data_IF_671288915503
#
_entry.id   IF_671288915503
#
_cell.length_a   1.000
_cell.length_b   1.000
_cell.length_c   1.000
_cell.angle_alpha   90.00
_cell.angle_beta   90.00
_cell.angle_gamma   90.00
#
_symmetry.space_group_name_H-M   'P 1'
#
loop_
_entity.id
_entity.type
_entity.pdbx_description
1 polymer ?
#
# COMPACT_ATOMS: atom_id res chain seq x y z
N UNK A 1 18.91 -22.34 17.75
CA UNK A 1 18.97 -23.58 19.15
C UNK A 1 19.85 -24.51 18.03
N UNK A 2 21.36 -23.88 18.16
CA UNK A 2 22.24 -24.82 17.40
C UNK A 2 22.19 -26.28 18.04
N UNK A 3 21.81 -27.35 17.70
CA UNK A 3 22.12 -28.77 17.64
C UNK A 3 23.84 -28.71 18.18
N UNK A 4 23.85 -29.21 19.33
CA UNK A 4 25.34 -29.70 19.70
C UNK A 4 25.59 -31.56 19.37
N UNK A 5 26.35 -31.43 18.54
CA UNK A 5 26.61 -32.65 17.67
C UNK A 5 27.12 -33.33 18.88
N UNK A 6 26.80 -34.78 19.41
CA UNK A 6 27.60 -35.48 20.39
C UNK A 6 28.68 -36.40 19.91
N UNK A 7 29.67 -35.99 20.11
CA UNK A 7 31.15 -36.40 19.26
C UNK A 7 31.45 -37.75 19.47
N UNK A 8 30.30 -38.87 20.47
CA UNK A 8 30.60 -39.97 20.42
C UNK A 8 30.11 -41.29 19.67
N UNK A 9 28.83 -40.63 18.90
CA UNK A 9 27.84 -41.83 17.58
C UNK A 9 28.18 -42.63 17.07
N UNK A 10 29.82 -41.66 16.57
CA UNK A 10 30.32 -41.85 15.43
C UNK A 10 30.84 -43.03 15.50
N UNK A 11 31.85 -43.22 17.13
CA UNK A 11 32.39 -44.51 17.36
C UNK A 11 31.62 -45.49 17.70
N UNK A 12 30.47 -45.29 18.52
CA UNK A 12 29.53 -46.48 19.17
C UNK A 12 29.27 -47.04 17.56
N UNK A 13 28.50 -46.74 16.57
CA UNK A 13 28.01 -47.26 15.29
C UNK A 13 28.96 -47.81 14.42
N UNK A 14 30.34 -47.62 15.09
CA UNK A 14 31.63 -48.33 13.90
C UNK A 14 32.04 -49.44 15.03
N UNK A 15 31.96 -49.56 16.16
CA UNK A 15 32.03 -50.63 16.92
C UNK A 15 30.97 -51.30 16.63
N UNK A 16 29.40 -51.55 16.95
CA UNK A 16 28.75 -52.48 16.20
C UNK A 16 28.78 -53.05 14.85
N UNK A 17 29.06 -51.93 13.93
CA UNK A 17 29.64 -52.57 12.65
C UNK A 17 30.57 -53.25 12.81
N UNK A 18 31.84 -53.54 13.40
CA UNK A 18 32.49 -54.36 13.58
C UNK A 18 32.32 -55.87 14.00
N UNK A 19 31.55 -55.14 14.74
CA UNK A 19 30.97 -56.86 15.80
C UNK A 19 30.03 -58.02 15.21
N UNK A 20 29.12 -56.69 14.03
CA UNK A 20 28.20 -57.24 13.35
C UNK A 20 29.06 -58.10 11.97
N UNK A 21 29.93 -57.76 11.48
CA UNK A 21 31.15 -58.15 10.39
C UNK A 21 31.83 -58.82 11.26
N UNK A 22 32.16 -58.78 12.10
CA UNK A 22 32.82 -60.29 13.06
C UNK A 22 32.22 -61.31 12.76
N UNK A 23 30.46 -61.46 13.46
CA UNK A 23 29.85 -62.19 13.52
C UNK A 23 29.45 -62.84 12.10
N UNK A 24 29.84 -62.30 10.99
CA UNK A 24 29.19 -62.59 9.55
C UNK A 24 31.13 -63.62 9.23
N UNK A 25 31.72 -63.20 9.41
CA UNK A 25 33.22 -63.63 9.27
C UNK A 25 33.17 -64.74 9.90
N UNK A 26 32.76 -64.65 11.46
CA UNK A 26 33.11 -66.32 11.59
C UNK A 26 31.60 -67.51 11.38
N UNK A 27 30.74 -66.87 11.09
CA UNK A 27 29.61 -67.36 10.22
C UNK A 27 30.09 -67.79 9.22
N UNK A 28 30.56 -67.48 8.53
CA UNK A 28 31.38 -67.89 7.09
C UNK A 28 32.65 -68.95 7.01
N UNK A 29 33.36 -68.57 8.35
CA UNK A 29 34.43 -69.42 8.58
C UNK A 29 34.34 -70.99 8.75
N UNK A 30 32.73 -70.88 9.98
CA UNK A 30 32.17 -72.19 10.67
C UNK A 30 31.82 -72.90 8.93
N UNK A 31 30.89 -72.34 8.46
CA UNK A 31 30.43 -72.68 7.00
C UNK A 31 31.26 -73.34 6.39
N UNK A 32 32.45 -72.31 6.23
CA UNK A 32 33.92 -73.50 5.27
C UNK A 32 34.37 -74.63 6.26
N UNK A 33 34.88 -74.33 7.05
CA UNK A 33 35.30 -75.54 8.26
C UNK A 33 34.15 -77.10 7.90
N UNK A 34 32.64 -76.64 8.16
CA UNK A 34 31.80 -77.45 8.27
C UNK A 34 31.64 -78.24 6.98
N UNK A 35 31.96 -77.20 5.67
CA UNK A 35 31.87 -78.27 4.26
C UNK A 35 33.42 -78.62 4.15
N UNK A 36 33.94 -78.44 4.95
CA UNK A 36 35.46 -79.24 4.28
C UNK A 36 35.44 -80.81 5.39
N UNK A 37 35.46 -80.53 6.45
CA UNK A 37 35.24 -81.67 7.54
C UNK A 37 33.58 -82.78 7.39
N UNK A 38 32.75 -82.20 6.24
CA UNK A 38 31.36 -83.10 6.51
C UNK A 38 31.60 -84.27 5.84
N UNK A 39 32.55 -84.99 4.82
CA UNK A 39 32.94 -85.85 4.77
C UNK A 39 33.36 -87.01 5.62
N UNK A 40 34.05 -86.44 6.38
CA UNK A 40 34.44 -87.30 7.90
C UNK A 40 33.35 -87.33 9.13
N UNK A 41 32.89 -86.26 9.45
CA UNK A 41 31.83 -85.84 10.32
C UNK A 41 30.32 -85.44 9.94
N UNK A 42 29.47 -86.55 9.54
CA UNK A 42 28.19 -86.65 9.07
C UNK A 42 27.22 -85.56 10.09
N UNK A 43 27.65 -85.34 11.22
CA UNK A 43 26.46 -84.20 11.81
C UNK A 43 26.74 -82.67 11.34
N UNK A 44 28.18 -82.21 11.09
CA UNK A 44 28.26 -81.35 10.84
C UNK A 44 27.64 -80.55 9.17
N UNK A 45 26.94 -81.26 9.09
CA UNK A 45 25.98 -80.87 7.88
C UNK A 45 24.64 -80.02 8.26
N UNK A 46 24.71 -80.46 10.00
CA UNK A 46 23.33 -79.39 10.63
C UNK A 46 24.38 -77.92 11.21
N UNK A 47 25.35 -77.77 11.29
CA UNK A 47 26.32 -76.76 11.59
C UNK A 47 26.35 -76.05 10.39
N UNK A 48 26.72 -76.83 9.00
CA UNK A 48 26.63 -76.02 8.24
C UNK A 48 25.25 -75.59 7.40
N UNK A 49 24.18 -75.88 7.57
CA UNK A 49 22.98 -75.61 7.20
C UNK A 49 23.03 -73.87 8.19
N UNK A 50 23.22 -73.99 9.38
CA UNK A 50 22.83 -73.04 10.04
C UNK A 50 23.78 -71.90 9.89
N UNK A 51 25.54 -71.91 9.64
CA UNK A 51 26.18 -71.16 9.25
C UNK A 51 25.69 -70.27 7.90
N UNK A 52 25.08 -71.90 6.65
CA UNK A 52 25.01 -71.43 5.12
C UNK A 52 23.59 -70.30 5.86
N UNK A 53 22.70 -70.38 6.49
CA UNK A 53 21.55 -69.90 7.19
C UNK A 53 21.73 -68.18 7.88
N UNK A 54 22.61 -68.47 8.65
CA UNK A 54 23.43 -66.85 9.32
C UNK A 54 24.08 -66.38 8.43
N UNK A 55 24.93 -66.63 7.66
CA UNK A 55 26.04 -65.95 6.26
C UNK A 55 24.83 -65.22 5.20
N UNK A 56 23.96 -65.99 4.94
CA UNK A 56 22.92 -65.40 4.29
C UNK A 56 21.95 -64.40 4.57
N UNK A 57 21.65 -64.53 5.87
CA UNK A 57 20.69 -63.88 6.69
C UNK A 57 21.21 -62.46 6.69
N UNK A 58 22.35 -62.39 7.09
CA UNK A 58 23.42 -61.25 7.47
C UNK A 58 23.43 -60.78 6.24
N UNK A 59 23.80 -60.72 4.93
CA UNK A 59 23.86 -60.25 3.73
C UNK A 59 22.54 -59.82 3.43
N UNK A 60 21.63 -60.09 3.32
CA UNK A 60 20.23 -59.90 3.15
C UNK A 60 19.98 -58.52 3.26
N UNK A 61 20.38 -58.67 4.91
CA UNK A 61 20.18 -57.90 6.14
C UNK A 61 20.40 -56.41 5.08
N UNK A 62 22.12 -56.66 5.31
CA UNK A 62 22.71 -55.60 4.84
C UNK A 62 22.46 -54.69 3.67
N UNK A 63 22.06 -55.59 2.56
CA UNK A 63 21.78 -55.45 1.05
C UNK A 63 20.11 -54.73 1.12
N UNK A 64 19.44 -54.90 2.35
CA UNK A 64 18.53 -54.11 2.53
C UNK A 64 18.47 -52.68 2.92
N UNK A 65 19.29 -52.76 4.43
CA UNK A 65 19.66 -51.05 4.49
C UNK A 65 20.60 -50.55 3.64
N UNK A 66 20.93 -50.80 2.93
CA UNK A 66 21.84 -50.46 1.82
C UNK A 66 21.15 -49.66 0.48
N UNK A 67 20.31 -50.75 0.20
CA UNK A 67 19.03 -50.37 -0.99
C UNK A 67 18.18 -49.34 -0.56
N UNK A 68 18.03 -49.15 0.64
CA UNK A 68 17.16 -47.95 0.99
C UNK A 68 17.91 -46.95 1.09
N UNK A 69 19.22 -46.36 1.59
CA UNK A 69 19.64 -45.35 1.38
C UNK A 69 21.20 -45.58 0.60
N UNK A 70 21.44 -46.04 -0.34
CA UNK A 70 22.51 -46.10 -1.41
C UNK A 70 22.07 -47.30 -2.48
N UNK A 71 23.24 -47.50 -3.34
CA UNK A 71 23.14 -48.54 -4.55
C UNK A 71 24.00 -49.64 -3.69
N UNK A 72 23.17 -50.86 -3.48
CA UNK A 72 24.27 -51.82 -2.78
C UNK A 72 25.92 -52.04 -4.30
N UNK A 73 26.81 -52.46 -3.50
CA UNK A 73 27.95 -52.30 -4.31
C UNK A 73 28.13 -51.58 -5.85
N UNK A 74 27.71 -50.72 -5.64
CA UNK A 74 27.74 -49.26 -6.79
C UNK A 74 26.68 -49.55 -7.70
N UNK A 75 26.06 -50.61 -7.99
CA UNK A 75 25.81 -51.03 -9.31
C UNK A 75 24.26 -50.69 -9.33
N UNK A 76 23.59 -50.56 -10.76
CA UNK A 76 22.59 -49.71 -11.35
C UNK A 76 21.23 -50.99 -11.10
N UNK A 77 21.10 -51.64 -9.69
CA UNK A 77 20.05 -52.24 -9.66
C UNK A 77 18.49 -51.37 -9.83
N UNK A 78 17.69 -51.95 -10.78
CA UNK A 78 16.30 -51.14 -10.37
C UNK A 78 15.65 -51.52 -8.96
N UNK A 79 15.06 -50.33 -8.34
CA UNK A 79 14.50 -50.10 -7.00
C UNK A 79 14.92 -50.16 -5.91
N UNK A 80 16.82 -49.95 -6.11
CA UNK A 80 17.34 -49.74 -5.09
C UNK A 80 17.54 -48.04 -5.20
N UNK A 81 18.05 -47.71 -3.42
CA UNK A 81 18.38 -46.05 -3.01
C UNK A 81 16.72 -45.48 -3.18
N UNK A 82 15.68 -46.21 -2.68
CA UNK A 82 14.21 -45.75 -2.79
C UNK A 82 14.48 -43.88 -2.05
N UNK A 83 15.16 -43.79 -1.09
CA UNK A 83 15.05 -42.14 0.01
C UNK A 83 16.22 -41.44 -1.18
N UNK A 84 16.93 -41.86 -1.60
CA UNK A 84 17.78 -40.91 -2.34
C UNK A 84 16.93 -39.85 -3.61
N UNK A 85 16.18 -41.19 -4.48
CA UNK A 85 15.34 -41.13 -6.07
C UNK A 85 14.29 -40.27 -5.26
N UNK A 86 14.14 -40.45 -4.20
CA UNK A 86 12.21 -39.96 -3.87
C UNK A 86 12.11 -38.85 -2.93
N UNK A 87 13.67 -38.32 -2.84
CA UNK A 87 14.10 -37.47 -1.48
C UNK A 87 12.54 -35.91 -1.96
N UNK A 88 13.16 -35.51 -2.98
CA UNK A 88 11.78 -34.58 -3.44
C UNK A 88 10.13 -34.69 -3.02
N UNK A 89 10.22 -35.81 -3.32
CA UNK A 89 8.34 -36.11 -3.25
C UNK A 89 8.39 -36.65 -1.89
N UNK A 90 9.31 -36.95 -0.89
CA UNK A 90 9.04 -37.04 0.72
C UNK A 90 8.88 -35.80 0.96
N UNK A 91 10.00 -34.46 0.75
CA UNK A 91 9.35 -33.21 1.09
C UNK A 91 8.58 -32.82 0.26
N UNK A 92 8.07 -32.78 -0.60
CA UNK A 92 6.78 -32.59 -0.80
C UNK A 92 5.58 -32.87 -0.19
N UNK A 93 5.85 -34.08 0.33
CA UNK A 93 4.48 -34.45 1.02
C UNK A 93 4.51 -33.90 2.62
N UNK A 94 5.63 -34.19 3.16
CA UNK A 94 5.89 -33.19 4.20
C UNK A 94 5.74 -31.99 4.18
N UNK A 95 6.40 -31.27 3.24
CA UNK A 95 6.01 -29.55 3.20
C UNK A 95 4.00 -29.21 3.57
N UNK A 96 3.28 -30.24 2.51
CA UNK A 96 1.97 -30.45 2.27
C UNK A 96 1.15 -30.61 3.98
N UNK A 97 1.67 -31.28 4.78
CA UNK A 97 1.13 -31.94 5.36
C UNK A 97 1.51 -31.02 6.67
N UNK A 98 2.57 -30.51 6.62
CA UNK A 98 2.81 -29.26 8.26
C UNK A 98 1.77 -28.12 6.91
N UNK A 99 1.98 -27.63 6.11
CA UNK A 99 0.85 -26.57 5.91
C UNK A 99 -0.28 -26.90 6.38
N UNK A 100 -0.84 -28.31 6.10
CA UNK A 100 -2.27 -28.38 5.75
C UNK A 100 -2.52 -28.75 7.70
N UNK A 101 -1.88 -28.96 8.11
CA UNK A 101 -1.96 -29.21 9.64
C UNK A 101 -1.76 -28.45 10.63
N UNK A 102 -0.66 -27.72 10.37
CA UNK A 102 0.00 -26.49 11.61
C UNK A 102 -0.22 -25.15 11.49
N UNK A 103 -0.45 -24.89 9.75
CA UNK A 103 0.04 -23.89 9.11
C UNK A 103 -1.74 -23.04 8.75
N UNK A 104 -2.72 -23.86 9.43
CA UNK A 104 -4.19 -23.21 9.00
C UNK A 104 -4.06 -21.84 9.74
N UNK A 105 -5.09 -21.07 9.18
CA UNK A 105 -5.22 -19.80 9.64
C UNK A 105 -5.72 -19.86 11.00
N UNK A 106 -6.50 -20.81 12.03
CA UNK A 106 -7.47 -21.15 13.06
C UNK A 106 -6.13 -21.11 13.80
N UNK A 107 -5.40 -22.50 13.50
CA UNK A 107 -4.41 -22.92 14.64
C UNK A 107 -3.14 -21.31 14.36
N UNK A 108 -2.88 -20.37 13.60
CA UNK A 108 -2.04 -19.30 13.74
C UNK A 108 -2.12 -18.57 14.45
N UNK A 109 -3.62 -18.07 14.29
CA UNK A 109 -4.51 -17.42 14.59
C UNK A 109 -4.73 -17.34 16.25
N UNK A 110 -5.22 -18.51 16.64
CA UNK A 110 -5.01 -19.63 18.07
C UNK A 110 -3.66 -19.44 18.83
N UNK A 111 -2.55 -19.15 18.39
CA UNK A 111 -0.94 -19.30 18.91
C UNK A 111 -0.99 -17.54 18.65
N UNK A 112 -0.81 -16.81 18.13
CA UNK A 112 -0.67 -15.69 17.87
C UNK A 112 -1.15 -15.08 18.98
N UNK A 113 -2.39 -15.34 18.87
CA UNK A 113 -3.40 -14.47 20.22
C UNK A 113 -3.22 -15.19 21.75
N UNK A 114 -2.60 -16.53 21.76
CA UNK A 114 -2.98 -16.72 23.07
C UNK A 114 -0.77 -16.33 23.58
N UNK A 115 -0.32 -15.54 22.70
CA UNK A 115 1.39 -15.06 22.81
C UNK A 115 1.32 -13.41 22.70
N UNK A 116 -0.27 -13.18 22.55
CA UNK A 116 -0.13 -11.54 22.63
C UNK A 116 0.59 -10.68 21.87
N UNK A 117 1.17 -11.33 21.11
CA UNK A 117 1.87 -10.77 19.83
C UNK A 117 1.65 -9.69 19.68
N UNK A 118 0.52 -9.55 19.11
CA UNK A 118 0.02 -7.78 18.68
C UNK A 118 0.41 -6.72 20.07
N UNK A 119 0.36 -7.09 21.41
CA UNK A 119 0.30 -6.18 22.10
C UNK A 119 1.91 -5.85 22.43
N UNK A 120 2.82 -7.21 21.95
CA UNK A 120 4.33 -6.95 22.52
C UNK A 120 5.12 -6.08 21.15
N UNK A 121 4.26 -6.35 19.86
CA UNK A 121 4.72 -5.29 19.02
C UNK A 121 4.42 -3.65 18.82
N UNK A 122 3.49 -4.02 20.03
CA UNK A 122 2.79 -2.12 20.36
C UNK A 122 3.70 -1.90 20.51
N UNK A 123 3.87 -2.23 22.25
CA UNK A 123 5.21 -1.96 23.21
C UNK A 123 6.40 -1.76 22.21
N UNK A 124 7.20 -2.33 21.74
CA UNK A 124 8.13 -2.47 20.83
C UNK A 124 7.96 -0.61 20.13
N UNK A 125 6.98 -0.85 19.42
CA UNK A 125 6.77 0.31 18.57
C UNK A 125 6.54 1.63 19.42
N UNK A 126 6.40 1.46 20.77
CA UNK A 126 6.87 2.58 21.84
C UNK A 126 7.97 3.14 21.71
N UNK A 127 9.19 2.13 21.17
CA UNK A 127 10.39 2.81 21.25
C UNK A 127 10.75 3.46 20.22
N UNK A 128 11.17 5.32 20.24
CA UNK A 128 11.84 5.58 18.69
C UNK A 128 12.47 4.90 18.02
N UNK A 129 13.51 4.34 18.28
CA UNK A 129 14.39 3.05 17.31
C UNK A 129 13.71 2.25 16.34
N UNK A 130 12.68 1.90 17.32
CA UNK A 130 12.01 0.27 16.43
C UNK A 130 10.50 1.34 15.54
N UNK A 131 10.57 2.35 15.88
CA UNK A 131 9.54 3.32 15.27
C UNK A 131 9.64 3.65 13.52
N UNK A 132 11.69 4.13 14.15
CA UNK A 132 12.33 4.87 12.89
C UNK A 132 12.30 3.37 11.85
N UNK A 133 13.15 2.32 12.16
CA UNK A 133 13.44 1.11 11.87
C UNK A 133 11.81 1.12 10.87
N UNK A 134 10.84 0.33 11.29
CA UNK A 134 9.56 0.51 10.87
C UNK A 134 8.99 1.37 10.20
N UNK A 135 9.41 2.50 9.83
CA UNK A 135 9.24 3.55 9.13
C UNK A 135 9.80 3.67 7.92
N UNK A 136 11.40 3.61 7.81
CA UNK A 136 12.08 3.70 7.12
C UNK A 136 11.59 1.83 6.14
N UNK A 137 11.58 1.27 6.55
CA UNK A 137 11.21 -0.22 6.09
C UNK A 137 9.65 -0.33 5.26
N UNK A 138 8.77 0.48 5.73
CA UNK A 138 7.97 1.11 5.26
C UNK A 138 7.59 1.79 4.06
N UNK A 139 8.78 2.94 4.06
CA UNK A 139 8.77 4.09 3.07
C UNK A 139 9.39 3.20 2.23
N UNK A 140 10.51 2.44 2.76
CA UNK A 140 11.35 1.75 1.51
C UNK A 140 10.24 0.71 0.59
N UNK A 141 9.32 0.09 1.15
CA UNK A 141 8.62 -0.89 0.65
C UNK A 141 7.64 0.01 0.05
N UNK A 142 6.62 0.84 0.40
CA UNK A 142 5.97 1.34 -0.32
C UNK A 142 6.51 2.65 -1.11
N UNK A 143 8.11 2.80 -1.47
CA UNK A 143 8.62 2.94 -2.64
C UNK A 143 8.40 1.79 -3.86
N UNK A 144 8.80 1.11 -3.61
CA UNK A 144 9.29 -0.35 -3.97
C UNK A 144 7.62 -0.97 -4.66
N UNK A 145 6.83 -1.23 -3.99
CA UNK A 145 5.61 -0.97 -4.42
C UNK A 145 5.20 0.55 -5.73
N UNK A 146 5.14 1.14 -5.36
CA UNK A 146 5.01 2.50 -6.28
C UNK A 146 5.74 2.38 -7.55
N UNK A 147 6.90 1.98 -7.62
CA UNK A 147 7.62 1.32 -9.05
C UNK A 147 7.00 0.10 -9.54
N UNK A 148 6.22 -0.78 -8.95
CA UNK A 148 5.79 -1.96 -10.10
C UNK A 148 4.54 -1.24 -9.91
N UNK A 149 4.24 -0.82 -9.68
CA UNK A 149 2.17 -0.09 -9.67
C UNK A 149 2.18 0.39 -11.12
N UNK A 150 1.34 -0.09 -11.70
CA UNK A 150 0.54 0.36 -13.27
C UNK A 150 -0.06 1.74 -13.23
N UNK A 151 0.65 2.76 -13.63
CA UNK A 151 0.47 4.30 -13.57
C UNK A 151 -1.28 4.28 -14.16
N UNK A 152 -1.19 3.66 -15.35
CA UNK A 152 -2.94 3.73 -16.05
C UNK A 152 -4.34 3.21 -15.31
N UNK A 153 -3.76 1.71 -14.18
CA UNK A 153 -4.71 1.72 -13.23
C UNK A 153 -5.33 2.45 -12.56
N UNK A 154 -4.26 3.24 -11.20
CA UNK A 154 -4.02 4.28 -10.93
C UNK A 154 -4.72 5.39 -10.95
N UNK A 155 -4.48 5.90 -12.37
CA UNK A 155 -5.14 7.20 -13.07
C UNK A 155 -6.61 7.00 -13.37
N UNK A 156 -6.44 5.82 -13.80
CA UNK A 156 -8.13 5.33 -14.25
C UNK A 156 -8.80 5.16 -12.65
N UNK A 157 -8.28 4.98 -11.42
CA UNK A 157 -9.26 4.62 -10.62
C UNK A 157 -9.16 5.42 -9.87
N UNK A 158 -8.46 7.04 -9.50
CA UNK A 158 -8.37 8.54 -9.02
C UNK A 158 -9.54 8.84 -9.82
N UNK A 159 -9.34 9.16 -11.45
CA UNK A 159 -10.43 9.39 -12.12
C UNK A 159 -12.19 9.07 -12.40
N UNK A 160 -12.05 7.65 -11.88
CA UNK A 160 -13.60 7.55 -11.44
C UNK A 160 -14.06 7.80 -10.60
N UNK A 161 -13.06 7.79 -9.14
CA UNK A 161 -13.65 8.02 -7.91
C UNK A 161 -13.61 9.67 -7.89
N UNK A 162 -13.00 10.79 -8.58
CA UNK A 162 -13.45 11.96 -8.45
C UNK A 162 -14.53 12.44 -9.52
N UNK A 163 -14.58 12.22 -10.85
CA UNK A 163 -16.14 11.88 -11.48
C UNK A 163 -17.26 11.25 -10.44
N UNK A 164 -17.42 10.50 -10.33
CA UNK A 164 -18.41 9.81 -9.33
C UNK A 164 -18.84 10.82 -8.40
N UNK A 165 -17.90 11.01 -7.74
CA UNK A 165 -18.03 12.59 -6.39
C UNK A 165 -18.57 13.87 -6.98
N UNK A 166 -17.75 14.02 -8.31
CA UNK A 166 -18.22 15.50 -8.99
C UNK A 166 -20.00 14.86 -9.17
N UNK A 167 -20.41 14.50 -9.70
CA UNK A 167 -21.53 13.62 -10.16
C UNK A 167 -22.64 13.86 -9.31
N UNK A 168 -21.79 13.12 -8.25
CA UNK A 168 -23.00 13.26 -6.83
C UNK A 168 -23.08 14.09 -5.93
N UNK A 169 -22.18 15.76 -6.52
CA UNK A 169 -22.27 16.81 -6.02
C UNK A 169 -22.75 17.79 -6.63
N UNK A 170 -24.20 18.81 -5.95
CA UNK A 170 -24.65 19.55 -6.89
C UNK A 170 -23.19 20.92 -6.85
N UNK A 171 -22.77 21.57 -8.18
CA UNK A 171 -21.29 22.00 -8.12
C UNK A 171 -22.08 23.69 -7.77
N UNK A 172 -22.98 24.02 -8.48
CA UNK A 172 -23.81 25.59 -8.17
C UNK A 172 -23.80 25.59 -6.84
N UNK A 173 -24.49 24.97 -5.77
CA UNK A 173 -24.32 25.30 -4.74
C UNK A 173 -23.29 25.06 -3.93
N UNK A 174 -22.22 24.67 -4.61
CA UNK A 174 -20.99 24.26 -3.27
C UNK A 174 -19.73 25.97 -3.95
N UNK A 175 -19.76 26.16 -4.99
CA UNK A 175 -19.31 27.22 -5.89
C UNK A 175 -19.81 28.57 -5.02
N UNK A 176 -21.28 28.25 -4.73
CA UNK A 176 -21.81 29.48 -4.15
C UNK A 176 -21.40 29.64 -2.55
N UNK A 177 -21.24 28.81 -2.44
CA UNK A 177 -20.90 28.11 -0.24
C UNK A 177 -19.35 28.93 -0.30
N UNK A 178 -18.26 28.27 -1.48
CA UNK A 178 -16.88 28.36 -1.57
C UNK A 178 -16.76 30.09 -1.87
N UNK A 179 -17.38 30.83 -2.78
CA UNK A 179 -17.27 32.37 -3.39
C UNK A 179 -17.92 33.02 -1.77
N UNK A 180 -18.81 32.82 -1.18
CA UNK A 180 -19.67 33.45 -0.06
C UNK A 180 -18.64 33.32 1.05
N UNK A 181 -17.57 31.94 1.21
CA UNK A 181 -16.54 32.00 2.28
C UNK A 181 -14.84 33.26 1.80
N UNK A 182 -14.60 32.83 0.44
CA UNK A 182 -13.65 33.75 0.17
C UNK A 182 -13.89 35.17 -0.07
N UNK A 183 -14.92 35.95 -0.77
CA UNK A 183 -15.46 36.96 -1.17
C UNK A 183 -16.01 37.78 0.15
N UNK A 184 -14.90 38.16 1.51
CA UNK A 184 -15.46 38.25 2.78
C UNK A 184 -14.84 39.58 2.90
N UNK A 185 -15.55 41.02 2.84
CA UNK A 185 -14.99 42.53 2.95
C UNK A 185 -14.07 42.59 2.42
N UNK A 186 -12.35 42.83 2.39
CA UNK A 186 -11.82 43.38 1.07
C UNK A 186 -11.70 42.50 0.15
N UNK A 187 -11.68 41.00 0.22
CA UNK A 187 -11.35 39.91 -0.87
C UNK A 187 -12.69 40.73 -2.28
N UNK A 188 -13.68 40.97 -1.88
CA UNK A 188 -14.93 41.50 -2.48
C UNK A 188 -14.39 42.75 -3.73
N UNK A 189 -13.55 43.94 -2.51
CA UNK A 189 -13.15 44.76 -3.53
C UNK A 189 -11.74 44.34 -4.08
N UNK A 190 -11.19 43.67 -3.56
CA UNK A 190 -9.66 43.26 -4.56
C UNK A 190 -10.27 42.12 -5.68
N UNK A 191 -11.37 41.78 -5.62
CA UNK A 191 -12.18 41.06 -7.06
C UNK A 191 -12.63 42.48 -8.03
N UNK A 192 -13.41 43.20 -7.00
CA UNK A 192 -13.90 44.37 -8.17
C UNK A 192 -12.51 45.04 -8.59
N UNK A 193 -11.74 45.44 -8.17
CA UNK A 193 -10.35 46.08 -8.98
C UNK A 193 -9.42 45.26 -10.03
N UNK A 194 -9.48 44.11 -9.86
CA UNK A 194 -9.32 43.30 -10.87
C UNK A 194 -9.68 43.16 -12.07
N UNK A 195 -11.32 43.02 -12.04
CA UNK A 195 -12.14 42.70 -13.02
C UNK A 195 -12.20 45.03 -14.00
N UNK A 196 -12.19 45.81 -12.79
CA UNK A 196 -12.29 47.00 -13.55
C UNK A 196 -10.95 46.93 -14.62
N UNK A 197 -9.72 46.83 -14.08
CA UNK A 197 -8.42 47.20 -14.87
C UNK A 197 -8.31 45.90 -15.73
N UNK A 198 -9.03 44.65 -15.86
CA UNK A 198 -9.01 43.69 -17.01
C UNK A 198 -9.85 44.20 -17.95
N UNK A 199 -11.44 44.79 -17.46
CA UNK A 199 -11.90 45.47 -18.48
C UNK A 199 -11.35 46.85 -18.90
N UNK A 200 -10.65 47.64 -18.14
CA UNK A 200 -9.98 48.64 -18.83
C UNK A 200 -8.92 48.44 -20.08
N UNK A 201 -8.23 47.54 -19.58
CA UNK A 201 -7.21 46.44 -20.23
C UNK A 201 -7.89 46.06 -21.90
N UNK A 202 -9.18 45.46 -21.86
CA UNK A 202 -9.83 45.14 -22.87
C UNK A 202 -10.06 45.91 -23.72
N UNK A 203 -10.44 46.94 -23.00
CA UNK A 203 -11.24 47.92 -23.46
C UNK A 203 -10.14 48.81 -24.85
N UNK A 204 -9.18 48.81 -24.14
CA UNK A 204 -7.51 49.33 -24.63
C UNK A 204 -7.70 48.48 -25.64
N UNK A 205 -6.96 47.39 -25.20
CA UNK A 205 -6.96 46.20 -26.84
C UNK A 205 -7.36 46.49 -27.77
N UNK A 206 -8.56 46.31 -27.58
CA UNK A 206 -9.53 45.46 -28.01
C UNK A 206 -10.56 47.12 -29.36
N UNK A 207 -10.06 48.32 -28.51
CA UNK A 207 -10.46 49.64 -29.44
C UNK A 207 -11.05 50.13 -30.59
N UNK A 208 -9.79 48.94 -31.66
CA UNK A 208 -10.29 48.98 -33.01
C UNK A 208 -11.83 47.90 -33.28
N UNK A 209 -11.74 47.08 -32.80
CA UNK A 209 -12.70 46.19 -32.94
C UNK A 209 -13.90 46.32 -32.49
N UNK A 210 -13.97 47.56 -31.06
CA UNK A 210 -15.22 47.80 -30.53
C UNK A 210 -15.67 49.00 -31.54
N UNK A 211 -15.03 49.98 -32.00
CA UNK A 211 -14.95 50.98 -33.26
C UNK A 211 -15.67 49.71 -34.55
N UNK A 212 -15.22 49.23 -34.86
CA UNK A 212 -15.98 48.44 -36.02
C UNK A 212 -17.56 47.71 -35.67
N UNK A 213 -17.89 47.32 -34.46
CA UNK A 213 -18.92 47.19 -33.82
C UNK A 213 -19.92 48.19 -33.64
N UNK A 214 -19.49 49.28 -33.41
CA UNK A 214 -20.35 50.63 -33.53
C UNK A 214 -20.61 50.83 -34.67
N UNK A 215 -19.68 51.11 -36.07
CA UNK A 215 -19.97 51.72 -37.11
C UNK A 215 -21.04 50.39 -37.87
N UNK A 216 -20.92 49.36 -36.87
CA UNK A 216 -21.86 48.31 -37.87
C UNK A 216 -23.12 48.32 -37.54
N UNK A 217 -23.24 48.97 -36.01
CA UNK A 217 -24.60 49.28 -35.61
C UNK A 217 -25.15 50.76 -35.81
N UNK A 218 -23.96 51.41 -36.16
CA UNK A 218 -24.82 52.94 -36.89
C UNK A 218 -25.67 53.16 -37.94
N UNK A 219 -26.60 53.95 -37.71
CA UNK A 219 -28.03 54.28 -38.52
C UNK A 219 -27.17 54.86 -39.79
N UNK A 220 -27.74 54.36 -41.21
CA UNK A 220 -27.46 54.62 -42.20
C UNK A 220 -27.25 56.09 -42.69
N UNK A 221 -28.10 57.16 -41.98
CA UNK A 221 -28.45 58.34 -42.37
C UNK A 221 -26.96 59.76 -41.19
N UNK A 222 -26.27 58.34 -40.72
CA UNK A 222 -25.38 58.99 -39.94
C UNK A 222 -23.78 59.27 -40.09
N UNK A 223 -23.18 60.45 -40.57
CA UNK A 223 -21.79 60.83 -40.76
C UNK A 223 -21.15 59.89 -40.24
N UNK A 224 -20.09 59.57 -40.45
CA UNK A 224 -19.00 58.74 -40.44
C UNK A 224 -17.65 59.68 -39.24
N UNK A 225 -18.03 61.14 -39.22
CA UNK A 225 -17.32 61.53 -38.24
C UNK A 225 -18.00 61.91 -36.78
N UNK A 226 -19.96 61.86 -37.01
CA UNK A 226 -20.44 61.77 -35.50
C UNK A 226 -20.29 60.65 -35.16
N UNK A 227 -20.34 59.49 -35.92
CA UNK A 227 -19.99 57.97 -35.32
C UNK A 227 -18.66 57.45 -34.38
N UNK A 228 -17.59 58.42 -35.42
CA UNK A 228 -16.59 58.41 -34.28
C UNK A 228 -16.27 59.27 -33.00
N UNK A 229 -17.07 60.48 -33.50
CA UNK A 229 -16.85 61.08 -32.26
C UNK A 229 -17.75 60.37 -30.62
N UNK A 230 -18.74 59.61 -31.00
CA UNK A 230 -19.75 58.88 -30.09
C UNK A 230 -18.54 57.62 -29.64
N UNK A 231 -17.93 57.12 -30.44
CA UNK A 231 -16.60 56.03 -30.07
C UNK A 231 -16.22 56.70 -29.13
N UNK A 232 -15.19 57.68 -29.55
CA UNK A 232 -13.95 57.63 -29.02
C UNK A 232 -14.90 58.37 -27.01
N UNK A 233 -15.83 59.80 -27.17
CA UNK A 233 -16.61 59.83 -26.02
C UNK A 233 -17.18 58.83 -24.93
N UNK A 234 -17.43 57.56 -25.88
CA UNK A 234 -18.01 56.53 -25.20
C UNK A 234 -17.30 56.02 -24.65
N UNK A 235 -15.91 55.56 -24.96
CA UNK A 235 -14.78 55.00 -24.57
C UNK A 235 -14.03 55.53 -23.41
N UNK A 236 -14.11 57.10 -23.73
CA UNK A 236 -13.12 57.55 -22.83
C UNK A 236 -13.93 58.00 -21.70
N UNK A 237 -15.21 58.11 -21.81
CA UNK A 237 -16.63 58.12 -20.21
C UNK A 237 -16.11 56.96 -20.09
N UNK A 238 -16.20 55.41 -20.73
CA UNK A 238 -16.58 54.35 -19.73
C UNK A 238 -14.89 54.15 -19.21
N UNK A 239 -13.82 54.36 -19.77
CA UNK A 239 -12.40 54.06 -19.33
C UNK A 239 -12.16 55.42 -18.14
N UNK A 240 -12.58 56.52 -18.33
CA UNK A 240 -12.67 57.55 -16.83
C UNK A 240 -13.56 56.94 -15.40
N UNK A 241 -14.57 56.27 -15.94
CA UNK A 241 -15.41 56.06 -15.14
C UNK A 241 -14.48 54.84 -14.59
N UNK A 242 -14.25 53.92 -15.11
CA UNK A 242 -13.21 52.64 -14.94
C UNK A 242 -11.91 53.42 -13.82
N UNK A 243 -11.48 54.26 -14.19
CA UNK A 243 -10.41 54.56 -13.56
C UNK A 243 -10.66 55.45 -11.99
N UNK A 244 -11.81 55.77 -12.43
CA UNK A 244 -12.47 56.57 -11.63
C UNK A 244 -12.85 55.42 -10.23
N UNK A 245 -13.18 54.93 -10.24
CA UNK A 245 -13.43 53.50 -9.87
C UNK A 245 -12.66 52.76 -8.99
N UNK A 246 -11.14 52.53 -9.89
CA UNK A 246 -9.93 52.30 -9.16
C UNK A 246 -9.09 52.86 -8.33
N UNK A 247 -9.46 54.53 -8.21
CA UNK A 247 -8.73 55.37 -7.31
C UNK A 247 -9.80 55.92 -6.38
N UNK A 248 -11.22 56.23 -6.02
CA UNK A 248 -12.27 55.88 -5.21
C UNK A 248 -12.62 54.94 -4.22
N UNK A 249 -12.46 54.54 -2.75
CA UNK A 249 -12.76 53.24 -2.13
C UNK A 249 -14.02 53.26 -1.98
N UNK A 250 -14.62 54.57 -1.78
CA UNK A 250 -16.04 55.29 -1.26
C UNK A 250 -17.47 55.41 -2.85
N UNK A 251 -16.79 54.81 -3.59
CA UNK A 251 -17.47 55.19 -4.79
C UNK A 251 -18.88 54.51 -5.14
N UNK A 252 -19.95 55.24 -5.21
CA UNK A 252 -21.41 54.66 -5.38
C UNK A 252 -21.33 53.28 -5.72
N UNK A 253 -20.68 52.89 -6.84
CA UNK A 253 -20.55 52.00 -8.07
C UNK A 253 -20.22 50.74 -7.10
N UNK A 254 -19.28 50.54 -6.05
CA UNK A 254 -18.90 49.83 -5.34
C UNK A 254 -19.82 48.62 -4.60
N UNK A 255 -20.69 49.41 -3.72
CA UNK A 255 -21.76 49.03 -3.08
C UNK A 255 -23.02 48.69 -4.13
N UNK A 256 -23.09 49.09 -5.46
CA UNK A 256 -24.11 48.41 -6.30
C UNK A 256 -23.47 46.99 -6.68
N UNK A 257 -21.98 46.78 -7.11
CA UNK A 257 -21.30 45.53 -7.06
C UNK A 257 -21.50 44.34 -6.18
N UNK A 258 -20.96 44.77 -4.93
CA UNK A 258 -21.19 44.26 -4.02
C UNK A 258 -22.73 43.89 -3.72
N UNK A 259 -23.63 44.29 -3.99
CA UNK A 259 -25.39 44.18 -3.95
C UNK A 259 -25.70 43.06 -5.19
N UNK A 260 -24.58 43.21 -5.92
CA UNK A 260 -24.48 42.60 -7.10
C UNK A 260 -24.03 41.17 -7.28
N UNK A 261 -23.12 40.61 -6.62
CA UNK A 261 -22.24 39.81 -6.36
C UNK A 261 -22.92 39.02 -5.65
N UNK A 262 -23.46 39.56 -3.97
CA UNK A 262 -23.95 39.01 -2.89
C UNK A 262 -25.22 38.15 -3.65
N UNK A 263 -25.97 38.69 -4.45
CA UNK A 263 -27.38 38.23 -4.99
C UNK A 263 -26.88 37.42 -5.72
N UNK A 264 -26.16 37.17 -7.04
CA UNK A 264 -25.28 36.39 -7.40
C UNK A 264 -24.78 34.99 -6.84
N UNK A 265 -24.49 34.99 -5.95
CA UNK A 265 -23.70 34.12 -5.20
C UNK A 265 -25.40 33.42 -4.38
N UNK A 266 -26.01 34.21 -3.60
CA UNK A 266 -27.35 33.45 -3.50
C UNK A 266 -28.15 33.12 -4.21
N UNK A 267 -28.21 33.45 -5.23
CA UNK A 267 -28.87 32.83 -6.53
C UNK A 267 -27.88 31.54 -6.93
N UNK A 268 -26.85 31.20 -7.19
CA UNK A 268 -26.30 29.84 -7.36
C UNK A 268 -25.91 29.32 -6.56
N UNK A 269 -26.93 29.17 -5.08
CA UNK A 269 -27.08 28.20 -3.44
C UNK A 269 -28.31 27.94 -3.93
N UNK A 270 -29.71 28.61 -4.31
CA UNK A 270 -30.68 28.42 -4.51
C UNK A 270 -31.84 28.39 -5.72
N UNK A 271 -31.24 29.46 -6.75
CA UNK A 271 -31.99 29.18 -7.81
C UNK A 271 -31.48 27.76 -8.83
N UNK A 272 -33.17 27.26 -8.94
CA UNK A 272 -33.29 25.97 -10.09
C UNK A 272 -32.41 25.95 -11.28
N UNK A 273 -32.80 27.33 -12.00
CA UNK A 273 -31.83 27.38 -13.50
C UNK A 273 -30.79 27.75 -13.17
N UNK A 274 -30.25 28.06 -12.59
CA UNK A 274 -28.45 28.21 -12.24
C UNK A 274 -28.07 27.00 -11.86
N UNK A 275 -28.35 25.96 -11.40
CA UNK A 275 -28.27 24.95 -10.46
C UNK A 275 -28.08 23.83 -11.84
N UNK A 276 -29.38 23.87 -12.16
CA UNK A 276 -29.21 23.03 -13.64
C UNK A 276 -28.32 23.38 -14.76
N UNK A 277 -28.28 24.47 -14.94
CA UNK A 277 -27.34 25.31 -15.66
C UNK A 277 -25.51 24.90 -15.36
N UNK A 278 -25.14 24.71 -13.92
CA UNK A 278 -23.96 24.60 -13.57
C UNK A 278 -23.63 23.05 -13.70
N UNK A 279 -25.08 22.09 -13.62
CA UNK A 279 -24.82 20.71 -13.90
C UNK A 279 -24.48 20.18 -15.15
N UNK A 280 -25.64 20.93 -16.52
CA UNK A 280 -24.67 21.07 -17.80
C UNK A 280 -23.68 20.95 -18.03
N UNK A 281 -22.91 22.76 -17.58
CA UNK A 281 -21.08 22.84 -17.48
C UNK A 281 -20.32 21.41 -16.76
N UNK A 282 -20.84 20.94 -15.49
CA UNK A 282 -19.73 19.69 -15.12
C UNK A 282 -20.55 18.94 -15.79
N UNK A 283 -21.39 17.92 -16.58
CA UNK A 283 -21.36 17.41 -17.56
C UNK A 283 -20.38 17.55 -18.48
N UNK A 284 -20.24 18.62 -19.13
CA UNK A 284 -19.52 19.04 -20.15
C UNK A 284 -18.53 18.45 -19.85
N UNK A 285 -17.30 19.30 -18.43
CA UNK A 285 -16.30 19.36 -18.19
C UNK A 285 -15.77 17.90 -17.98
N UNK A 286 -16.97 17.13 -16.89
CA UNK A 286 -16.33 15.79 -16.58
C UNK A 286 -16.10 14.67 -17.89
N UNK A 287 -16.72 14.81 -18.93
CA UNK A 287 -16.50 13.94 -19.90
C UNK A 287 -15.31 14.79 -21.02
N UNK A 288 -14.82 15.56 -20.38
CA UNK A 288 -13.46 16.58 -21.19
C UNK A 288 -12.06 15.87 -21.04
N UNK A 289 -11.63 15.57 -22.03
CA UNK A 289 -10.08 15.01 -21.69
C UNK A 289 -9.13 15.70 -20.95
N UNK A 290 -9.08 16.60 -20.96
CA UNK A 290 -8.39 17.85 -19.98
C UNK A 290 -8.56 17.40 -18.39
N UNK A 291 -9.53 16.76 -17.81
CA UNK A 291 -9.60 16.18 -16.74
C UNK A 291 -8.82 15.08 -16.64
N UNK A 292 -8.65 14.04 -17.10
CA UNK A 292 -8.14 12.90 -17.88
C UNK A 292 -6.64 13.26 -17.78
N UNK A 293 -6.13 14.46 -18.50
CA UNK A 293 -5.00 14.67 -18.59
C UNK A 293 -4.24 15.50 -17.20
N UNK A 294 -5.46 16.32 -16.48
CA UNK A 294 -4.78 17.04 -15.30
C UNK A 294 -4.50 15.82 -13.80
N UNK A 295 -5.51 14.62 -14.10
CA UNK A 295 -5.24 13.51 -13.10
C UNK A 295 -4.43 13.05 -13.72
N UNK A 296 -3.59 12.33 -14.87
CA UNK A 296 -2.44 12.19 -15.02
C UNK A 296 -0.89 12.82 -14.75
N UNK A 297 -1.21 14.05 -14.82
CA UNK A 297 -0.29 15.05 -14.61
C UNK A 297 -0.15 14.96 -13.05
N UNK A 298 -1.15 14.96 -12.54
CA UNK A 298 -0.68 15.60 -10.93
C UNK A 298 -0.44 13.74 -10.23
N UNK A 299 -1.08 12.83 -10.67
CA UNK A 299 -0.25 11.28 -10.18
C UNK A 299 1.61 11.14 -10.54
N UNK A 300 1.59 11.60 -11.77
CA UNK A 300 3.33 11.76 -12.33
C UNK A 300 4.08 12.21 -11.67
N UNK A 301 3.37 13.62 -11.16
CA UNK A 301 3.92 14.99 -10.00
C UNK A 301 3.86 14.39 -8.76
N UNK A 302 3.17 13.56 -8.20
CA UNK A 302 2.67 13.08 -6.66
C UNK A 302 3.85 11.62 -6.33
N UNK A 303 3.42 10.54 -7.96
CA UNK A 303 4.84 9.32 -8.09
C UNK A 303 6.03 10.13 -7.72
N UNK A 304 6.58 11.48 -8.63
CA UNK A 304 8.16 11.06 -9.09
C UNK A 304 8.32 12.05 -7.57
N UNK A 305 7.14 12.81 -6.49
CA UNK A 305 7.88 13.74 -5.73
C UNK A 305 8.31 12.32 -4.83
N UNK A 306 6.88 11.45 -4.39
CA UNK A 306 7.33 10.20 -3.48
C UNK A 306 8.50 9.88 -3.68
N UNK A 307 8.85 9.14 -4.97
CA UNK A 307 10.00 8.67 -5.09
C UNK A 307 11.13 9.27 -5.05
N UNK A 308 11.28 10.13 -5.09
CA UNK A 308 12.51 10.80 -4.86
C UNK A 308 13.04 11.19 -3.45
N UNK A 309 11.47 11.46 -2.41
CA UNK A 309 11.22 11.52 -1.31
C UNK A 309 11.82 10.25 -0.48
N UNK A 310 11.65 9.08 -1.13
CA UNK A 310 11.61 7.69 -0.78
C UNK A 310 13.48 7.32 -0.68
N UNK A 311 14.11 8.15 -1.43
CA UNK A 311 15.46 7.87 -1.23
C UNK A 311 16.45 8.75 -0.48
N UNK A 312 15.79 9.58 0.17
CA UNK A 312 16.55 10.53 0.82
C UNK A 312 16.18 10.42 2.31
N UNK A 313 17.52 9.92 3.18
CA UNK A 313 17.01 9.52 4.49
C UNK A 313 16.50 10.54 5.41
N UNK A 314 15.97 11.68 5.04
CA UNK A 314 15.41 12.52 5.96
C UNK A 314 13.68 12.93 5.53
N UNK A 315 13.56 11.89 4.88
CA UNK A 315 12.22 12.02 4.18
C UNK A 315 10.91 12.42 4.76
N UNK A 316 10.39 13.32 4.17
CA UNK A 316 8.83 13.44 4.89
C UNK A 316 7.54 12.57 4.69
N UNK A 317 7.92 11.42 4.10
CA UNK A 317 7.25 10.19 4.05
C UNK A 317 7.24 9.37 5.13
N UNK A 318 8.76 9.05 5.59
CA UNK A 318 9.42 8.44 6.48
C UNK A 318 8.94 9.46 7.64
N UNK A 319 8.84 10.50 7.94
CA UNK A 319 8.17 11.45 9.08
C UNK A 319 6.46 11.36 9.42
N UNK A 320 6.08 11.10 8.15
CA UNK A 320 5.24 11.03 8.30
C UNK A 320 4.21 9.40 8.52
N UNK A 321 4.61 8.35 7.83
CA UNK A 321 5.00 7.22 8.75
C UNK A 321 5.12 7.48 10.15
N UNK A 322 6.43 7.95 10.73
CA UNK A 322 6.39 7.68 11.74
C UNK A 322 5.79 8.32 12.74
N UNK A 323 5.15 9.76 12.54
CA UNK A 323 4.22 10.59 12.96
C UNK A 323 2.67 9.64 13.42
N UNK A 324 2.21 9.02 11.85
CA UNK A 324 1.31 7.89 12.17
C UNK A 324 1.62 7.03 13.35
N UNK A 325 2.84 6.49 13.31
CA UNK A 325 3.07 5.45 14.31
C UNK A 325 2.89 5.93 15.31
N UNK A 326 3.22 6.84 15.64
CA UNK A 326 3.87 7.55 17.28
C UNK A 326 2.58 8.03 17.69
N UNK A 327 1.51 8.75 16.97
CA UNK A 327 0.15 8.90 17.30
C UNK A 327 -0.45 7.74 17.94
N UNK A 328 -0.51 6.53 16.55
CA UNK A 328 -1.14 5.67 17.01
C UNK A 328 -0.96 4.81 18.60
N UNK A 329 0.53 4.70 18.78
CA UNK A 329 0.85 4.73 20.19
C UNK A 329 0.70 5.20 21.14
N UNK A 330 1.03 6.73 20.94
CA UNK A 330 0.10 7.63 22.16
C UNK A 330 -1.28 7.29 22.67
N UNK A 331 -2.09 6.90 21.16
CA UNK A 331 -3.17 6.70 21.52
C UNK A 331 -4.34 5.64 22.82
N UNK A 332 -3.01 4.51 22.54
CA UNK A 332 -3.38 3.44 23.21
C UNK A 332 -2.92 3.76 24.27
N UNK A 333 -1.78 4.28 24.94
CA UNK A 333 -1.17 4.73 26.01
C UNK A 333 -2.39 5.30 27.20
N UNK A 334 -3.35 6.16 26.37
CA UNK A 334 -4.69 7.08 27.23
C UNK A 334 -5.45 6.20 27.31
N UNK A 335 -5.74 5.17 26.46
CA UNK A 335 -7.01 4.01 26.76
C UNK A 335 -6.95 3.07 28.24
N UNK A 336 -4.96 2.54 28.12
CA UNK A 336 -4.68 1.63 28.76
C UNK A 336 -4.80 3.05 30.01
N UNK A 337 -4.37 3.72 30.70
CA UNK A 337 -4.58 4.70 31.24
C UNK A 337 -6.23 4.99 32.23
N UNK A 338 -6.78 4.98 30.99
CA UNK A 338 -8.02 5.49 31.10
C UNK A 338 -9.03 3.91 31.87
N UNK A 339 -8.96 3.15 31.49
CA UNK A 339 -9.22 2.06 31.83
C UNK A 339 -8.29 1.45 33.14
N UNK A 340 -7.19 1.80 33.42
CA UNK A 340 -6.34 1.53 34.89
C UNK A 340 -7.01 2.19 35.86
N UNK A 341 -7.73 3.51 35.50
CA UNK A 341 -7.84 4.60 36.39
C UNK A 341 -9.32 3.77 36.49
N UNK A 342 -10.11 3.40 35.48
CA UNK A 342 -11.54 2.64 36.04
C UNK A 342 -11.29 1.71 36.93
N UNK A 343 -10.65 1.08 37.15
CA UNK A 343 -9.99 -0.16 37.95
C UNK A 343 -10.16 0.74 39.04
N UNK A 344 -9.03 1.52 39.39
CA UNK A 344 -9.25 1.79 40.94
C UNK A 344 -10.02 2.65 41.62
N UNK A 345 -10.65 3.00 41.02
CA UNK A 345 -11.55 4.59 41.18
C UNK A 345 -13.17 3.79 41.96
N UNK A 346 -12.98 2.31 42.02
CA UNK A 346 -14.25 1.76 42.85
C UNK A 346 -14.41 0.69 43.93
N UNK A 347 -14.16 1.69 45.02
CA UNK A 347 -14.79 1.56 45.91
C UNK A 347 -15.56 2.96 46.85
N UNK A 348 -16.86 2.65 47.37
CA UNK A 348 -17.81 3.52 48.14
C UNK A 348 -16.95 3.55 49.48
N UNK A 349 -16.78 4.48 49.69
CA UNK A 349 -16.59 4.42 51.57
C UNK A 349 -17.82 4.74 51.81
N UNK A 350 -18.86 4.78 52.53
CA UNK A 350 -19.95 4.55 53.10
C UNK A 350 -19.34 4.86 54.59
N UNK A 351 -18.91 6.58 54.84
CA UNK A 351 -18.26 6.71 56.20
C UNK A 351 -19.86 7.62 56.82
N UNK A 352 -20.54 7.30 57.36
CA UNK A 352 -22.01 7.93 58.04
C UNK A 352 -21.32 8.74 59.01
N UNK A 353 -21.56 10.30 59.15
CA UNK A 353 -21.59 10.87 60.24
C UNK A 353 -22.67 11.36 61.03
N UNK A 354 -22.79 11.44 62.65
CA UNK A 354 -23.37 11.32 63.43
C UNK A 354 -24.84 11.94 63.56
#
# INVERSE_FOLDING_TARGET
>A
MYIREEPNRLGELRRMQRIATGFLVVAALLFVAALRFEAAYPWLGFVRAAAEGAMVGGLADWFAVTALFRRPLGLPIPHTAIIQTRKDAIGASIGSFVRDNFLTTEVLTGRLSAINVAHRLGAWLEHPEAAERVARLGASGAAGALRIVNDADVQALIERSLITRIENTPVAPLLGRGLSAVLIGQRRRDLLYAIVQLAAQLITENGPAIRKRIAEGSPWWMPRSVDRSIYNRLVDTVAATLNELSQDPDHPLHAQFDAVVERFIERLQSDPELIAKGEEYKAELTGHPIVRELVASLWRDLKSYLLEQSERDDSALRATILRGIERRARGRQHRQQRAARATTGGEPGWANPP
#
